data_IF_443796877937
#
_entry.id   IF_443796877937
#
_cell.length_a   1.000
_cell.length_b   1.000
_cell.length_c   1.000
_cell.angle_alpha   90.00
_cell.angle_beta   90.00
_cell.angle_gamma   90.00
#
_symmetry.space_group_name_H-M   'P 1'
#
loop_
_entity.id
_entity.type
_entity.pdbx_description
1 polymer ?
#
# COMPACT_ATOMS: atom_id res chain seq x y z
N UNK A 1 -1.42 20.23 -12.22
CA UNK A 1 -1.22 19.05 -10.92
C UNK A 1 -2.46 19.62 -10.39
N UNK A 2 -2.99 17.97 -10.23
CA UNK A 2 -4.18 17.59 -9.00
C UNK A 2 -3.29 17.18 -8.16
N UNK A 3 -4.30 16.87 -7.26
CA UNK A 3 -4.36 16.38 -5.45
C UNK A 3 -4.79 14.88 -6.12
N UNK A 4 -4.17 13.52 -6.16
CA UNK A 4 -4.08 12.19 -6.58
C UNK A 4 -5.50 11.32 -4.91
N UNK A 5 -6.21 11.09 -5.07
CA UNK A 5 -6.67 10.49 -4.05
C UNK A 5 -6.91 9.04 -3.92
N UNK A 6 -6.14 8.12 -3.07
CA UNK A 6 -6.22 6.62 -2.72
C UNK A 6 -7.52 6.63 -1.38
N UNK A 7 -7.90 5.53 -1.66
CA UNK A 7 -8.80 4.87 -0.76
C UNK A 7 -8.35 3.58 0.07
N UNK A 8 -7.88 3.67 1.11
CA UNK A 8 -6.88 2.32 1.62
C UNK A 8 -8.01 1.96 2.54
N UNK A 9 -8.17 -0.08 2.26
CA UNK A 9 -8.81 -1.19 3.24
C UNK A 9 -10.22 -1.33 2.72
N UNK A 10 -10.93 -1.09 1.59
CA UNK A 10 -11.98 -1.15 1.26
C UNK A 10 -11.69 -2.68 1.06
N UNK A 11 -12.79 -3.45 1.50
CA UNK A 11 -12.75 -5.02 1.51
C UNK A 11 -14.26 -5.63 0.50
N UNK A 12 -15.22 -4.59 0.53
CA UNK A 12 -16.50 -4.72 -0.24
C UNK A 12 -16.47 -4.57 -1.62
N UNK A 13 -16.82 -5.18 -2.69
CA UNK A 13 -17.50 -4.71 -4.37
C UNK A 13 -18.12 -3.46 -4.34
N UNK A 14 -19.01 -3.33 -3.82
CA UNK A 14 -19.85 -2.44 -3.91
C UNK A 14 -19.26 -1.03 -3.19
N UNK A 15 -18.48 -0.86 -2.46
CA UNK A 15 -17.47 -0.20 -1.92
C UNK A 15 -16.20 0.59 -3.13
N UNK A 16 -15.95 -0.41 -3.46
CA UNK A 16 -14.55 -0.31 -4.57
C UNK A 16 -15.66 0.00 -5.78
N UNK A 17 -16.49 0.00 -6.23
CA UNK A 17 -17.40 0.22 -7.39
C UNK A 17 -17.43 2.16 -7.22
N UNK A 18 -17.88 1.71 -5.82
CA UNK A 18 -18.20 3.23 -5.42
C UNK A 18 -17.34 4.41 -5.13
N UNK A 19 -16.13 4.17 -5.35
CA UNK A 19 -14.97 4.38 -5.22
C UNK A 19 -14.44 5.35 -6.77
N UNK A 20 -14.64 3.95 -7.46
CA UNK A 20 -14.26 4.05 -8.89
C UNK A 20 -15.05 5.28 -9.70
N UNK A 21 -16.24 5.23 -9.39
CA UNK A 21 -17.37 6.55 -9.81
C UNK A 21 -16.90 7.73 -9.32
N UNK A 22 -16.27 7.48 -7.77
CA UNK A 22 -16.12 9.16 -7.06
C UNK A 22 -14.55 9.22 -8.07
N UNK A 23 -14.01 8.59 -8.70
CA UNK A 23 -12.95 9.35 -9.30
C UNK A 23 -11.52 9.15 -8.85
N UNK A 24 -11.72 8.04 -7.82
CA UNK A 24 -10.23 7.66 -7.11
C UNK A 24 -9.22 7.25 -8.35
N UNK A 25 -8.38 7.54 -7.64
CA UNK A 25 -6.61 7.59 -7.89
C UNK A 25 -6.06 6.05 -8.22
N UNK A 26 -5.82 5.67 -6.80
CA UNK A 26 -5.74 4.38 -6.28
C UNK A 26 -6.61 3.65 -5.14
N UNK A 27 -6.11 2.46 -5.01
CA UNK A 27 -7.05 1.75 -4.00
C UNK A 27 -5.89 0.33 -3.43
N UNK A 28 -6.13 0.70 -1.97
CA UNK A 28 -5.52 0.67 -0.80
C UNK A 28 -5.52 -1.25 -0.53
N UNK A 29 -5.16 -2.40 -0.96
CA UNK A 29 -5.20 -3.43 -0.18
C UNK A 29 -4.76 -3.89 1.15
N UNK A 30 -5.28 -4.42 2.17
CA UNK A 30 -4.63 -4.49 2.95
C UNK A 30 -4.25 -6.10 3.43
N UNK A 31 -3.16 -6.63 3.53
CA UNK A 31 -2.76 -7.92 3.19
C UNK A 31 -2.44 -8.83 4.86
N UNK A 32 -1.95 -7.62 5.41
CA UNK A 32 -1.73 -7.27 7.15
C UNK A 32 -2.84 -8.59 8.10
N UNK A 33 -2.82 -9.76 8.03
CA UNK A 33 -3.58 -10.55 8.73
C UNK A 33 -4.13 -10.33 10.26
N UNK A 34 -3.33 -9.28 10.85
CA UNK A 34 -4.06 -8.85 11.78
C UNK A 34 -4.86 -7.59 11.66
N UNK A 35 -5.04 -6.84 10.67
CA UNK A 35 -6.27 -5.86 10.56
C UNK A 35 -7.53 -6.51 10.34
N UNK A 36 -8.37 -5.56 11.02
CA UNK A 36 -9.82 -6.00 10.71
C UNK A 36 -10.47 -6.17 9.23
N UNK A 37 -9.80 -5.16 8.35
CA UNK A 37 -9.56 -5.20 6.75
C UNK A 37 -8.75 -6.14 5.72
N UNK A 38 -8.43 -7.04 6.68
CA UNK A 38 -7.06 -7.79 5.99
C UNK A 38 -7.91 -8.75 4.86
N UNK A 39 -6.96 -8.52 3.88
CA UNK A 39 -7.49 -9.59 2.53
C UNK A 39 -6.31 -10.39 2.57
N UNK A 40 -6.83 -11.59 1.83
CA UNK A 40 -6.12 -12.66 0.97
C UNK A 40 -5.58 -12.30 -0.06
N UNK A 41 -4.38 -12.93 -0.66
CA UNK A 41 -4.46 -12.66 -2.18
C UNK A 41 -5.54 -12.93 -2.75
N UNK A 42 -6.06 -14.39 -2.83
CA UNK A 42 -7.19 -14.42 -3.89
C UNK A 42 -8.69 -13.26 -3.80
N UNK A 43 -8.95 -12.76 -2.38
CA UNK A 43 -9.93 -11.93 -2.39
C UNK A 43 -9.24 -10.70 -2.75
N UNK A 44 -8.09 -10.07 -2.51
CA UNK A 44 -7.54 -8.71 -3.35
C UNK A 44 -7.66 -9.07 -4.53
N UNK A 45 -7.20 -9.86 -5.17
CA UNK A 45 -6.94 -10.49 -6.33
C UNK A 45 -8.24 -10.52 -7.40
N UNK A 46 -9.36 -10.96 -6.78
CA UNK A 46 -10.66 -10.74 -6.81
C UNK A 46 -11.54 -9.11 -7.22
N UNK A 47 -11.15 -8.35 -6.12
CA UNK A 47 -11.36 -6.79 -6.54
C UNK A 47 -10.39 -6.36 -7.17
N UNK A 48 -9.49 -6.44 -7.39
CA UNK A 48 -8.53 -6.17 -8.21
C UNK A 48 -8.48 -6.18 -9.72
N UNK A 49 -9.39 -7.39 -10.16
CA UNK A 49 -9.81 -7.48 -11.64
C UNK A 49 -11.12 -6.71 -11.54
N UNK A 50 -11.82 -6.17 -10.59
CA UNK A 50 -13.02 -4.68 -11.06
C UNK A 50 -12.44 -3.36 -11.38
N UNK A 51 -10.88 -3.77 -10.54
CA UNK A 51 -10.54 -1.94 -10.82
C UNK A 51 -10.42 -1.77 -12.37
N UNK A 52 -10.82 -0.46 -13.04
CA UNK A 52 -10.44 -0.13 -14.61
C UNK A 52 -8.91 0.17 -14.68
N UNK A 53 -8.06 0.04 -15.70
CA UNK A 53 -6.89 -0.35 -15.90
C UNK A 53 -5.84 1.35 -15.39
N UNK A 54 -6.68 2.60 -15.55
CA UNK A 54 -6.46 3.77 -14.78
C UNK A 54 -6.33 3.86 -13.13
N UNK A 55 -6.99 2.44 -12.66
CA UNK A 55 -6.81 2.84 -10.95
C UNK A 55 -5.81 2.00 -10.56
N UNK A 56 -4.58 2.62 -9.96
CA UNK A 56 -3.75 2.04 -9.13
C UNK A 56 -4.16 0.77 -7.96
N UNK A 57 -3.34 -0.52 -8.01
CA UNK A 57 -3.48 -0.83 -6.71
C UNK A 57 -2.49 -1.25 -6.29
N UNK A 58 -2.70 -0.98 -4.89
CA UNK A 58 -1.61 -0.59 -3.60
C UNK A 58 -1.90 -1.86 -2.45
N UNK A 59 -0.65 -2.49 -2.35
CA UNK A 59 -0.64 -3.27 -1.53
C UNK A 59 0.04 -3.02 -0.05
N UNK A 60 -0.83 -2.78 1.19
CA UNK A 60 -0.18 -2.61 2.49
C UNK A 60 -0.07 -4.05 2.54
N UNK A 61 1.31 -3.86 3.49
CA UNK A 61 2.16 -4.83 3.91
C UNK A 61 2.65 -4.72 5.04
N UNK A 62 2.93 -5.17 6.34
CA UNK A 62 3.69 -4.96 7.32
C UNK A 62 4.69 -6.48 7.74
N UNK A 63 5.76 -6.06 8.06
CA UNK A 63 6.79 -6.89 8.39
C UNK A 63 6.86 -8.80 7.45
N UNK A 64 5.79 -8.32 6.06
CA UNK A 64 6.06 -9.53 5.06
C UNK A 64 7.59 -9.77 4.93
N UNK A 65 7.62 -11.36 4.63
CA UNK A 65 8.51 -11.90 3.88
C UNK A 65 8.94 -11.84 2.34
N UNK A 66 9.92 -11.53 2.13
CA UNK A 66 10.57 -11.27 0.59
C UNK A 66 9.55 -11.74 -0.53
N UNK A 67 9.11 -13.34 0.11
CA UNK A 67 8.82 -14.51 -0.61
C UNK A 67 6.85 -14.13 -0.83
N UNK A 68 6.58 -13.43 0.79
CA UNK A 68 5.24 -13.31 0.42
C UNK A 68 5.16 -11.82 -0.31
N UNK A 69 5.78 -11.03 -0.26
CA UNK A 69 5.47 -10.19 -1.08
C UNK A 69 5.34 -10.21 -2.48
N UNK A 70 6.28 -11.00 -3.03
CA UNK A 70 6.79 -11.15 -4.61
C UNK A 70 5.30 -12.14 -4.68
N UNK A 71 5.14 -12.95 -4.35
CA UNK A 71 3.67 -13.36 -4.03
C UNK A 71 2.34 -12.70 -4.29
N UNK A 72 2.12 -11.66 -3.08
CA UNK A 72 1.29 -10.96 -3.83
C UNK A 72 1.15 -10.57 -5.19
N UNK A 73 2.54 -9.62 -5.10
CA UNK A 73 2.53 -8.64 -6.68
C UNK A 73 2.04 -9.56 -7.97
N UNK A 74 2.77 -10.55 -7.72
CA UNK A 74 1.92 -11.46 -8.81
C UNK A 74 0.80 -12.15 -8.90
N UNK A 75 0.31 -12.59 -7.71
CA UNK A 75 -0.84 -13.08 -7.45
C UNK A 75 -2.42 -12.28 -7.77
N UNK A 76 -1.91 -10.99 -7.22
CA UNK A 76 -2.97 -9.67 -7.30
C UNK A 76 -2.73 -8.84 -8.84
N UNK A 77 -1.58 -8.82 -8.83
CA UNK A 77 -1.13 -7.78 -10.09
C UNK A 77 -1.30 -6.08 -9.34
N UNK A 78 -0.07 -6.68 -8.33
CA UNK A 78 -0.15 -5.38 -7.37
C UNK A 78 0.99 -3.77 -8.34
N UNK A 79 0.97 -2.50 -8.35
CA UNK A 79 1.23 -1.64 -9.13
C UNK A 79 2.21 -0.97 -7.96
N UNK A 80 2.00 -0.92 -6.68
CA UNK A 80 2.60 -0.67 -5.55
C UNK A 80 2.75 -1.19 -4.32
N UNK A 81 3.64 -1.88 -3.95
CA UNK A 81 3.80 -2.18 -2.33
C UNK A 81 4.28 -1.26 -1.41
N UNK A 82 3.16 -0.64 -0.16
CA UNK A 82 3.15 0.42 0.71
C UNK A 82 3.71 -0.86 2.17
N UNK A 83 5.01 -0.57 2.18
CA UNK A 83 5.65 -1.15 3.52
C UNK A 83 5.21 -0.16 4.66
N UNK A 84 4.50 -0.71 5.28
CA UNK A 84 3.77 -0.07 7.01
C UNK A 84 4.31 -0.60 8.14
N UNK A 85 5.94 -1.68 8.37
CA UNK A 85 5.91 -1.66 9.40
C UNK A 85 7.54 -1.89 9.62
N UNK A 86 8.09 -2.02 10.24
CA UNK A 86 9.64 -2.23 10.45
C UNK A 86 10.39 -2.15 9.63
N UNK A 87 9.92 -2.63 8.08
CA UNK A 87 10.77 -3.41 7.57
C UNK A 87 12.54 -2.25 7.20
N UNK A 88 13.39 -2.73 6.94
CA UNK A 88 14.26 -1.92 6.81
C UNK A 88 14.34 -1.64 5.31
N UNK A 89 15.30 -0.81 5.27
CA UNK A 89 15.79 0.30 3.55
C UNK A 89 15.66 -1.09 2.59
N UNK A 90 17.28 -2.23 3.18
CA UNK A 90 17.40 -3.13 2.22
C UNK A 90 15.96 -4.61 2.18
N UNK A 91 15.41 -4.50 2.94
CA UNK A 91 13.86 -5.22 3.11
C UNK A 91 13.11 -4.71 1.67
N UNK A 92 12.76 -3.43 2.36
CA UNK A 92 11.81 -2.62 0.88
C UNK A 92 12.56 -3.01 -0.60
N UNK A 93 13.33 -2.76 -0.50
CA UNK A 93 14.90 -2.75 -1.75
C UNK A 93 14.72 -4.35 -2.73
N UNK A 94 13.71 -5.19 -1.84
CA UNK A 94 13.93 -6.76 -2.45
C UNK A 94 12.16 -6.77 -2.98
N UNK A 95 11.82 -5.78 -3.36
CA UNK A 95 10.00 -5.57 -3.46
C UNK A 95 10.66 -5.71 -5.34
N UNK A 96 9.95 -6.53 -6.17
CA UNK A 96 9.88 -6.52 -7.60
C UNK A 96 9.15 -5.11 -8.17
N UNK A 97 8.73 -4.44 -7.64
CA UNK A 97 7.90 -3.26 -8.21
C UNK A 97 8.03 -2.18 -7.37
N UNK A 98 7.79 -0.77 -8.14
CA UNK A 98 7.86 0.62 -6.67
C UNK A 98 7.10 0.52 -5.62
N UNK A 99 7.90 0.69 -4.56
CA UNK A 99 7.31 1.14 -3.33
C UNK A 99 7.58 2.13 -2.56
N UNK A 100 6.07 2.35 -1.43
CA UNK A 100 6.05 3.54 -0.63
C UNK A 100 6.49 3.06 0.59
N UNK A 101 7.04 3.87 1.63
CA UNK A 101 7.53 3.43 3.12
C UNK A 101 6.12 4.66 3.82
N UNK A 102 5.67 4.39 4.65
CA UNK A 102 4.54 4.62 5.62
C UNK A 102 5.39 5.30 6.98
N UNK A 103 5.12 5.93 7.16
CA UNK A 103 6.22 6.81 8.51
C UNK A 103 5.19 7.55 9.40
N UNK A 104 5.35 7.24 10.67
CA UNK A 104 4.61 7.25 11.86
C UNK A 104 4.82 8.57 11.81
N UNK A 105 4.51 9.83 12.25
CA UNK A 105 4.59 11.19 12.53
C UNK A 105 4.29 11.24 13.74
N UNK A 106 5.39 11.46 15.05
CA UNK A 106 5.72 11.96 15.85
C UNK A 106 6.02 13.47 15.89
N UNK A 107 6.62 13.76 14.91
CA UNK A 107 7.00 15.19 14.80
C UNK A 107 8.07 15.93 13.73
N UNK A 108 8.41 16.98 12.84
CA UNK A 108 9.05 16.41 12.07
C UNK A 108 10.52 16.19 11.60
N UNK A 109 10.58 15.38 12.37
CA UNK A 109 12.26 15.16 12.48
C UNK A 109 11.97 13.30 11.75
N UNK A 110 10.96 12.37 12.30
CA UNK A 110 10.56 11.70 11.80
C UNK A 110 10.80 12.00 10.34
N UNK A 111 10.13 12.56 9.58
CA UNK A 111 9.66 13.06 7.79
C UNK A 111 11.79 12.95 7.85
N UNK A 112 12.23 13.75 8.09
CA UNK A 112 13.72 14.33 7.81
C UNK A 112 14.32 12.61 8.20
N UNK A 113 14.32 11.87 9.10
CA UNK A 113 14.72 10.77 9.15
C UNK A 113 14.22 10.02 8.39
N UNK A 114 12.98 9.50 7.99
CA UNK A 114 12.83 8.79 6.63
C UNK A 114 13.05 8.89 5.38
N UNK A 115 13.17 10.78 4.83
CA UNK A 115 14.05 10.63 3.94
C UNK A 115 15.42 10.64 3.52
N UNK A 116 15.75 10.58 4.74
CA UNK A 116 17.41 10.06 5.14
C UNK A 116 18.05 8.52 4.68
N UNK A 117 16.45 7.69 5.60
CA UNK A 117 16.82 6.24 5.38
C UNK A 117 16.49 5.63 4.36
N UNK A 118 15.05 5.86 3.52
CA UNK A 118 14.54 5.61 2.56
C UNK A 118 14.56 6.33 0.98
N UNK A 119 15.94 6.48 0.93
CA UNK A 119 15.73 7.40 -0.24
C UNK A 119 15.34 7.05 -1.25
N UNK A 120 14.99 5.30 -1.85
CA UNK A 120 14.74 4.71 -2.87
C UNK A 120 13.27 4.79 -2.75
N UNK A 121 12.67 4.98 -2.06
CA UNK A 121 11.09 5.39 -1.85
C UNK A 121 10.83 5.77 -2.81
N UNK A 122 9.58 5.38 -3.90
CA UNK A 122 8.55 6.61 -4.70
C UNK A 122 7.82 7.08 -4.12
N UNK A 123 7.37 6.93 -3.12
CA UNK A 123 6.97 8.37 -1.90
C UNK A 123 6.52 7.79 -0.93
N UNK A 124 6.59 8.94 0.23
CA UNK A 124 5.94 8.64 1.66
C UNK A 124 5.20 8.71 1.79
N UNK A 125 4.31 8.35 2.85
CA UNK A 125 2.99 8.01 3.17
C UNK A 125 2.96 8.36 5.07
N UNK A 126 2.29 10.03 5.16
CA UNK A 126 2.69 10.51 6.18
C UNK A 126 1.45 9.64 6.88
N UNK A 127 1.81 9.27 8.18
CA UNK A 127 0.79 8.53 9.07
C UNK A 127 0.90 9.35 10.33
N UNK A 128 -0.51 9.76 10.94
CA UNK A 128 -0.57 10.20 12.27
C UNK A 128 -0.28 9.30 12.80
N UNK A 129 0.64 9.68 14.11
CA UNK A 129 0.59 8.59 15.46
C UNK A 129 -0.93 8.27 16.31
N UNK A 130 -1.16 7.39 16.73
CA UNK A 130 -2.30 7.42 17.27
C UNK A 130 -1.87 6.82 18.03
N UNK A 131 -2.06 6.70 20.17
CA UNK A 131 -1.38 5.83 20.80
C UNK A 131 -2.63 4.56 20.72
#
# INVERSE_FOLDING_TARGET
VRTRVKFCGLVESADLDCAVRLGVDAIGFVLWPRSPRALTVEQAAALRRQLPSWVMAVGLMVNAKPIEVADAVSGIGLDVVQFHGDETPEECGLSPIPWWRAVRMRSANDLAHALDQYPQAEALVLDAFSD
#
